data_IF_539053301798
#
_entry.id   IF_539053301798
#
_cell.length_a   1.000
_cell.length_b   1.000
_cell.length_c   1.000
_cell.angle_alpha   90.00
_cell.angle_beta   90.00
_cell.angle_gamma   90.00
#
_symmetry.space_group_name_H-M   'P 1'
#
loop_
_entity.id
_entity.type
_entity.pdbx_description
1 polymer ?
#
# COMPACT_ATOMS: atom_id res chain seq x y z
N UNK A 1 -11.37 -24.67 -18.17
CA UNK A 1 -10.52 -25.66 -18.22
C UNK A 1 -9.32 -23.94 -18.81
N UNK A 2 -8.07 -24.39 -18.32
CA UNK A 2 -6.92 -23.25 -18.77
C UNK A 2 -6.39 -23.48 -20.27
N UNK A 3 -6.14 -23.14 -21.06
CA UNK A 3 -5.61 -23.28 -21.96
C UNK A 3 -3.70 -23.44 -22.41
N UNK A 4 -3.53 -24.36 -22.39
CA UNK A 4 -2.03 -25.03 -22.56
C UNK A 4 -1.51 -24.47 -23.95
N UNK A 5 -0.46 -23.66 -23.74
CA UNK A 5 0.14 -22.70 -25.03
C UNK A 5 0.85 -23.56 -26.06
N UNK A 6 1.47 -24.59 -25.69
CA UNK A 6 2.31 -25.61 -25.74
C UNK A 6 1.44 -26.70 -26.69
N UNK A 7 -0.02 -27.06 -26.50
CA UNK A 7 -0.87 -28.14 -26.88
C UNK A 7 -1.52 -27.55 -27.99
N UNK A 8 -1.68 -26.22 -28.25
CA UNK A 8 -2.25 -25.28 -29.23
C UNK A 8 -1.64 -24.75 -30.53
N UNK A 9 -0.17 -24.85 -30.56
CA UNK A 9 0.18 -24.92 -31.61
C UNK A 9 -0.05 -23.73 -32.61
N UNK A 10 -0.31 -22.74 -32.28
CA UNK A 10 -0.54 -21.51 -32.90
C UNK A 10 0.80 -21.11 -33.89
N UNK A 11 0.24 -20.26 -34.71
CA UNK A 11 0.67 -19.78 -36.46
C UNK A 11 1.17 -18.49 -35.90
N UNK A 12 1.68 -17.49 -35.79
CA UNK A 12 1.72 -16.04 -36.15
C UNK A 12 2.34 -15.54 -37.83
N UNK A 13 1.62 -14.60 -38.03
CA UNK A 13 2.06 -14.25 -39.40
C UNK A 13 3.17 -12.53 -39.03
N UNK A 14 4.45 -12.94 -40.01
CA UNK A 14 5.46 -11.78 -39.40
C UNK A 14 5.80 -10.83 -40.67
N UNK A 15 4.56 -11.34 -41.99
CA UNK A 15 4.93 -10.08 -43.25
C UNK A 15 5.79 -10.85 -44.69
N UNK A 16 5.20 -10.62 -45.87
CA UNK A 16 5.36 -10.93 -46.99
C UNK A 16 5.27 -12.47 -47.18
N UNK A 17 6.01 -13.73 -47.02
CA UNK A 17 6.23 -14.93 -47.03
C UNK A 17 6.50 -15.62 -45.64
N UNK A 18 7.06 -14.79 -44.68
CA UNK A 18 7.36 -15.02 -43.12
C UNK A 18 5.96 -15.35 -42.30
N UNK A 19 6.44 -16.66 -41.86
CA UNK A 19 5.30 -17.05 -40.52
C UNK A 19 6.37 -17.61 -39.17
N UNK A 20 5.64 -17.52 -38.17
CA UNK A 20 6.47 -17.84 -36.72
C UNK A 20 5.78 -19.26 -36.00
N UNK A 21 6.07 -19.90 -36.16
CA UNK A 21 5.15 -20.79 -35.02
C UNK A 21 5.34 -20.79 -33.33
N UNK A 22 5.22 -20.57 -32.44
CA UNK A 22 4.76 -20.54 -31.23
C UNK A 22 4.86 -21.97 -30.96
N UNK A 23 6.05 -22.38 -30.66
CA UNK A 23 6.05 -23.46 -30.23
C UNK A 23 7.26 -23.91 -29.75
N UNK A 24 7.38 -25.16 -28.66
CA UNK A 24 8.64 -25.29 -27.92
C UNK A 24 9.34 -24.04 -27.49
N UNK A 25 10.27 -23.76 -27.88
CA UNK A 25 11.60 -22.59 -27.06
C UNK A 25 11.06 -21.39 -27.65
N UNK A 26 9.86 -21.29 -28.39
CA UNK A 26 9.24 -19.78 -29.03
C UNK A 26 8.22 -19.36 -28.23
N UNK A 27 7.85 -20.27 -27.07
CA UNK A 27 7.03 -19.97 -26.14
C UNK A 27 7.48 -19.93 -24.84
N UNK A 28 7.73 -18.82 -23.64
CA UNK A 28 8.35 -18.54 -22.58
C UNK A 28 7.41 -18.46 -21.56
N UNK A 29 7.49 -19.26 -20.25
CA UNK A 29 6.64 -18.37 -19.50
C UNK A 29 7.08 -17.20 -19.15
N UNK A 30 6.82 -15.94 -18.62
CA UNK A 30 7.48 -14.95 -18.03
C UNK A 30 6.04 -14.93 -16.77
N UNK A 31 6.74 -15.17 -15.29
CA UNK A 31 6.21 -14.92 -13.80
C UNK A 31 6.13 -13.15 -14.28
N UNK A 32 4.50 -13.15 -14.52
CA UNK A 32 4.16 -11.79 -14.24
C UNK A 32 4.82 -11.45 -12.97
N UNK A 33 5.30 -10.53 -12.39
CA UNK A 33 5.66 -9.95 -10.70
C UNK A 33 4.31 -9.17 -10.51
N UNK A 34 3.60 -10.28 -10.06
CA UNK A 34 2.45 -9.49 -9.67
C UNK A 34 2.64 -8.54 -8.80
N UNK A 35 2.42 -6.72 -9.00
CA UNK A 35 2.98 -5.98 -7.99
C UNK A 35 1.95 -6.24 -7.06
N UNK A 36 2.76 -5.95 -6.17
CA UNK A 36 2.46 -6.63 -4.49
C UNK A 36 0.43 -5.36 -4.62
N UNK A 37 -0.20 -5.84 -4.42
CA UNK A 37 -1.93 -5.20 -4.54
C UNK A 37 -1.25 -4.06 -3.25
N UNK A 38 -1.54 -2.96 -3.48
CA UNK A 38 -1.41 -1.83 -1.91
C UNK A 38 -2.79 -1.97 -1.60
N UNK A 39 -2.90 -1.71 -0.21
CA UNK A 39 -4.32 -1.63 0.61
C UNK A 39 -5.06 -1.44 0.06
N UNK A 40 -5.01 0.25 -0.71
CA UNK A 40 -6.03 0.62 -0.99
C UNK A 40 -6.98 1.22 -0.10
N UNK A 41 -7.95 2.30 -0.76
CA UNK A 41 -8.13 3.16 0.52
C UNK A 41 -9.16 2.43 1.42
N UNK A 42 -9.80 1.26 0.91
CA UNK A 42 -10.76 0.49 1.88
C UNK A 42 -10.23 -0.47 2.84
N UNK A 43 -8.86 -0.46 2.62
CA UNK A 43 -7.63 -1.04 3.74
C UNK A 43 -7.20 -0.40 4.67
N UNK A 44 -7.72 0.87 4.77
CA UNK A 44 -6.83 2.05 5.91
C UNK A 44 -7.92 1.80 7.14
N UNK A 45 -7.26 2.32 8.03
CA UNK A 45 -8.23 2.37 9.83
C UNK A 45 -9.40 3.55 9.29
N UNK A 46 -10.51 3.72 10.11
CA UNK A 46 -11.35 4.12 9.84
C UNK A 46 -11.59 5.43 10.13
N UNK A 47 -10.40 5.47 11.43
CA UNK A 47 -9.85 6.45 11.96
C UNK A 47 -9.51 7.76 10.93
N UNK A 48 -9.00 7.26 9.97
CA UNK A 48 -7.98 8.22 9.17
C UNK A 48 -9.04 8.17 7.81
N UNK A 49 -9.81 7.21 7.70
CA UNK A 49 -10.93 7.47 6.58
C UNK A 49 -11.87 8.59 6.73
N UNK A 50 -12.14 8.83 8.09
CA UNK A 50 -12.79 9.93 8.07
C UNK A 50 -12.86 11.11 8.78
N UNK A 51 -11.06 11.25 9.17
CA UNK A 51 -10.21 12.47 9.13
C UNK A 51 -10.83 13.57 8.39
N UNK A 52 -10.98 14.50 9.07
CA UNK A 52 -11.13 15.93 8.15
C UNK A 52 -10.02 16.74 8.11
N UNK A 53 -9.20 15.97 8.78
CA UNK A 53 -7.57 17.03 9.11
C UNK A 53 -6.71 16.44 7.75
N UNK A 54 -7.06 15.08 7.00
CA UNK A 54 -5.90 14.21 5.94
C UNK A 54 -6.34 15.17 4.68
N UNK A 55 -5.71 15.20 3.83
CA UNK A 55 -5.83 15.37 2.25
C UNK A 55 -6.25 14.46 1.60
N UNK A 56 -6.94 14.26 0.57
CA UNK A 56 -6.51 13.11 -0.57
C UNK A 56 -4.92 12.77 -0.81
N UNK A 57 -4.17 13.37 -0.91
CA UNK A 57 -2.83 13.18 -1.33
C UNK A 57 -2.58 11.72 -0.32
N UNK A 58 -2.55 12.58 1.05
CA UNK A 58 -1.90 11.83 2.33
C UNK A 58 -2.55 10.60 2.23
N UNK A 59 -4.22 10.67 2.15
CA UNK A 59 -4.79 9.15 2.23
C UNK A 59 -4.20 8.21 0.88
N UNK A 60 -3.72 8.91 -0.21
CA UNK A 60 -3.13 7.96 -1.45
C UNK A 60 -1.90 7.63 -1.38
N UNK A 61 -1.26 8.30 -0.38
CA UNK A 61 0.31 7.49 0.20
C UNK A 61 0.07 6.60 1.16
N UNK A 62 -0.95 7.25 1.85
CA UNK A 62 -1.13 5.40 3.25
C UNK A 62 -1.72 4.24 2.35
N UNK A 63 -2.20 4.67 1.19
CA UNK A 63 -3.10 3.60 0.75
C UNK A 63 -2.45 2.67 -0.08
N UNK A 64 -1.55 3.53 -0.84
CA UNK A 64 -0.45 3.05 -1.98
C UNK A 64 0.45 1.91 -1.16
N UNK A 65 1.10 2.08 0.36
CA UNK A 65 1.48 1.16 0.68
C UNK A 65 1.13 -0.56 0.65
N UNK A 66 2.13 -1.22 0.86
CA UNK A 66 1.68 -2.59 1.02
C UNK A 66 1.31 -3.68 1.65
N UNK A 67 1.49 -2.96 2.89
CA UNK A 67 1.16 -3.32 3.93
C UNK A 67 1.11 -2.18 5.37
N UNK A 68 0.58 -1.78 6.40
CA UNK A 68 0.43 -1.24 6.84
C UNK A 68 0.81 -2.11 8.77
N UNK A 69 2.10 -1.30 9.18
CA UNK A 69 2.47 -1.93 9.89
C UNK A 69 2.02 -2.61 10.91
N UNK A 70 2.48 -3.79 11.35
CA UNK A 70 1.71 -4.28 12.98
C UNK A 70 1.52 -3.52 14.27
N UNK A 71 0.50 -3.36 14.92
CA UNK A 71 0.30 -3.01 16.19
C UNK A 71 1.43 -2.83 17.41
N UNK A 72 2.39 -3.79 17.36
CA UNK A 72 3.53 -4.08 18.38
C UNK A 72 4.62 -3.04 17.27
N UNK A 73 5.17 -3.38 16.00
CA UNK A 73 5.91 -2.21 15.46
C UNK A 73 5.58 -0.78 15.52
N UNK A 74 4.24 -0.46 15.15
CA UNK A 74 3.75 0.95 15.15
C UNK A 74 3.94 1.69 16.44
N UNK A 75 3.54 0.75 17.62
CA UNK A 75 3.92 1.91 19.28
C UNK A 75 5.23 1.26 19.31
N UNK A 76 6.48 0.45 19.05
CA UNK A 76 7.69 0.66 19.20
C UNK A 76 7.93 1.25 18.30
N UNK A 77 7.47 1.97 16.34
CA UNK A 77 8.34 3.45 15.95
C UNK A 77 7.66 4.29 17.04
N UNK A 78 6.46 4.54 17.92
CA UNK A 78 5.87 5.93 18.36
C UNK A 78 6.85 5.94 19.94
N UNK A 79 7.50 4.97 20.14
CA UNK A 79 7.97 5.24 21.25
C UNK A 79 9.32 5.86 21.47
N UNK A 80 9.98 5.72 20.50
CA UNK A 80 11.06 6.33 19.92
C UNK A 80 10.66 7.65 19.95
N UNK A 81 9.55 8.30 19.55
CA UNK A 81 8.89 9.88 18.89
C UNK A 81 8.25 10.21 20.43
N UNK A 82 9.11 11.20 21.17
CA UNK A 82 8.28 11.85 22.50
C UNK A 82 7.42 12.39 22.24
N UNK A 83 7.15 13.50 20.68
CA UNK A 83 6.02 13.94 20.59
C UNK A 83 4.87 13.27 20.17
N UNK A 84 4.55 12.17 19.65
CA UNK A 84 3.44 11.00 19.59
C UNK A 84 2.88 10.78 20.83
N UNK A 85 4.30 10.62 21.72
CA UNK A 85 4.07 9.78 23.08
C UNK A 85 3.30 11.13 23.56
N UNK A 86 3.22 12.33 23.55
CA UNK A 86 3.06 13.33 24.50
C UNK A 86 1.45 13.63 23.93
N UNK A 87 0.89 13.37 23.20
CA UNK A 87 0.02 14.19 21.89
C UNK A 87 -1.45 12.97 22.12
N UNK A 88 -1.15 11.44 22.73
CA UNK A 88 -1.60 10.35 23.29
C UNK A 88 -1.82 10.72 24.42
N UNK A 89 -1.27 11.72 25.60
CA UNK A 89 -1.49 12.28 26.55
C UNK A 89 -2.95 12.78 26.70
N UNK A 90 -2.69 13.37 25.80
CA UNK A 90 -4.19 15.07 25.88
C UNK A 90 -5.59 14.43 25.43
N UNK A 91 -6.54 14.80 26.11
CA UNK A 91 -8.25 14.61 25.85
C UNK A 91 -8.72 14.56 24.42
N UNK A 92 -8.54 15.42 23.68
CA UNK A 92 -8.47 15.94 22.41
C UNK A 92 -6.98 15.42 21.08
N UNK A 93 -6.76 13.78 21.70
CA UNK A 93 -5.86 13.52 20.68
C UNK A 93 -5.98 13.18 19.33
N UNK A 94 -7.45 12.87 18.64
CA UNK A 94 -7.81 12.55 17.81
C UNK A 94 -6.96 13.79 16.41
N UNK A 95 -7.40 14.82 16.99
CA UNK A 95 -7.25 16.16 16.00
C UNK A 95 -5.86 16.84 16.05
N UNK A 96 -5.16 16.46 17.60
CA UNK A 96 -3.92 16.71 17.15
C UNK A 96 -2.87 15.62 16.32
N UNK A 97 -3.36 14.07 16.88
CA UNK A 97 -2.30 13.40 15.67
C UNK A 97 -2.84 13.22 14.23
N UNK A 98 -4.28 13.37 13.98
CA UNK A 98 -4.47 13.76 12.59
C UNK A 98 -3.28 14.63 12.00
N UNK A 99 -3.24 16.07 12.79
CA UNK A 99 -2.07 16.74 12.28
C UNK A 99 -1.06 16.35 12.15
N UNK A 100 -0.36 16.04 13.36
CA UNK A 100 0.97 15.55 13.19
C UNK A 100 1.11 14.57 11.98
N UNK A 101 0.27 13.07 11.98
CA UNK A 101 0.05 12.40 10.67
C UNK A 101 0.06 13.25 9.74
N UNK A 102 -0.40 14.48 9.13
CA UNK A 102 -0.08 15.17 7.69
C UNK A 102 1.35 15.79 7.70
N UNK A 103 2.06 16.47 8.81
CA UNK A 103 3.06 17.14 8.67
C UNK A 103 4.05 15.89 8.66
N UNK A 104 3.98 14.68 9.04
CA UNK A 104 5.09 13.50 8.65
C UNK A 104 4.68 13.23 7.50
N UNK A 105 3.48 12.75 6.60
CA UNK A 105 3.39 12.75 5.89
C UNK A 105 3.60 13.78 4.68
N UNK A 106 3.45 15.00 4.93
CA UNK A 106 3.69 16.50 3.79
C UNK A 106 5.57 15.93 4.19
N UNK A 107 5.89 15.55 4.97
CA UNK A 107 7.52 15.85 5.09
C UNK A 107 8.34 14.55 4.18
N UNK A 108 7.44 13.93 3.62
CA UNK A 108 7.75 12.24 2.79
C UNK A 108 8.07 11.22 3.60
N UNK A 109 7.81 11.12 5.01
CA UNK A 109 7.53 9.72 5.92
C UNK A 109 6.52 9.04 6.20
N UNK A 110 6.65 8.17 4.91
CA UNK A 110 5.20 7.22 5.04
C UNK A 110 5.22 6.37 5.72
N UNK A 111 6.38 5.35 6.24
CA UNK A 111 6.28 4.56 7.09
C UNK A 111 6.18 5.37 8.93
N UNK A 112 6.22 6.39 9.13
CA UNK A 112 6.50 7.43 10.65
C UNK A 112 4.54 7.41 10.25
N UNK A 113 4.17 7.92 9.17
CA UNK A 113 3.00 8.37 8.71
C UNK A 113 1.98 7.33 9.44
N UNK A 114 2.62 5.73 8.58
CA UNK A 114 1.32 4.43 8.94
C UNK A 114 1.37 4.43 10.00
N UNK A 115 2.40 4.28 10.67
CA UNK A 115 2.97 3.37 12.21
C UNK A 115 1.86 4.96 12.83
N UNK A 116 1.74 5.94 13.08
CA UNK A 116 1.00 7.12 13.67
C UNK A 116 -0.65 6.35 13.52
N UNK A 117 -0.68 6.15 12.09
CA UNK A 117 -2.09 6.07 11.64
C UNK A 117 -2.74 4.92 12.46
N UNK A 118 -2.19 4.03 12.87
CA UNK A 118 -2.48 2.18 13.52
C UNK A 118 -2.55 2.86 14.84
N UNK A 119 -1.63 3.31 15.28
CA UNK A 119 -1.83 3.81 16.89
C UNK A 119 -2.85 4.72 17.14
N UNK A 120 -3.27 5.64 16.33
CA UNK A 120 -4.43 6.30 16.51
C UNK A 120 -6.07 5.98 16.26
N UNK A 121 -5.80 4.41 15.35
CA UNK A 121 -6.89 3.50 15.63
C UNK A 121 -7.25 2.63 16.73
N UNK A 122 -5.95 2.13 16.96
CA UNK A 122 -5.64 1.23 18.20
C UNK A 122 -6.18 1.61 19.51
N UNK A 123 -6.02 3.26 19.64
CA UNK A 123 -6.64 4.25 20.78
C UNK A 123 -7.91 4.04 20.85
N UNK A 124 -8.72 4.61 19.53
CA UNK A 124 -9.78 5.33 19.47
C UNK A 124 -11.13 3.54 19.35
N UNK A 125 -10.80 2.37 19.83
CA UNK A 125 -11.32 1.11 20.40
C UNK A 125 -11.53 1.00 21.54
#
# INVERSE_FOLDING_TARGET
>A
GRIDPHKIDLMGRMGKFYYARASGAAVEEIVQVVNKIAIGFDGLPDSIRHSKILTGNNLGQLAGLLALPGAEEATAAIANDARATQILNKSDFESDMHRYIKEVLDAGNEELGAALAVVCDLKGR
#
